data_IF_466754680415
#
_entry.id   IF_466754680415
#
_cell.length_a   1.000
_cell.length_b   1.000
_cell.length_c   1.000
_cell.angle_alpha   90.00
_cell.angle_beta   90.00
_cell.angle_gamma   90.00
#
_symmetry.space_group_name_H-M   'P 1'
#
loop_
_entity.id
_entity.type
_entity.pdbx_description
1 polymer ?
#
# COMPACT_ATOMS: atom_id res chain seq x y z
N UNK A 1 35.49 43.65 9.54
CA UNK A 1 34.53 43.67 7.92
C UNK A 1 34.97 42.21 7.23
N UNK A 2 34.19 41.71 6.66
CA UNK A 2 32.88 41.12 6.96
C UNK A 2 33.09 40.13 6.37
N UNK A 3 32.31 38.69 7.45
CA UNK A 3 30.67 38.72 7.50
C UNK A 3 30.16 37.90 6.13
N UNK A 4 30.01 37.11 5.67
CA UNK A 4 28.75 36.29 5.52
C UNK A 4 29.53 34.33 5.21
N UNK A 5 28.69 34.17 6.28
CA UNK A 5 27.52 33.19 6.48
C UNK A 5 27.85 32.09 5.35
N UNK A 6 27.87 30.52 5.66
CA UNK A 6 26.93 30.09 6.44
C UNK A 6 26.37 28.93 5.40
N UNK A 7 27.45 27.56 6.00
CA UNK A 7 26.99 27.00 4.36
C UNK A 7 26.08 25.79 5.30
N UNK A 8 24.36 26.67 5.26
CA UNK A 8 23.51 25.62 6.04
C UNK A 8 23.04 24.77 4.38
N UNK A 9 23.57 23.59 4.72
CA UNK A 9 22.91 22.37 3.91
C UNK A 9 21.53 22.62 4.10
N UNK A 10 20.69 23.01 3.48
CA UNK A 10 19.25 22.91 3.89
C UNK A 10 18.79 21.54 3.16
N UNK A 11 19.21 20.64 3.88
CA UNK A 11 18.31 19.28 3.12
C UNK A 11 16.79 20.01 3.74
N UNK A 12 16.27 20.20 2.29
CA UNK A 12 14.66 20.27 2.12
C UNK A 12 14.45 18.98 1.63
N UNK A 13 14.34 18.14 2.83
CA UNK A 13 13.35 17.20 2.51
C UNK A 13 11.87 17.36 1.97
N UNK A 14 12.20 17.58 0.54
CA UNK A 14 10.66 17.91 0.18
C UNK A 14 10.25 15.99 0.40
N UNK A 15 9.54 16.46 1.15
CA UNK A 15 8.24 15.36 1.30
C UNK A 15 7.53 15.83 0.21
N UNK A 16 8.17 14.69 -1.07
CA UNK A 16 7.34 14.67 -2.11
C UNK A 16 5.94 13.87 -1.61
N UNK A 17 4.44 14.41 -1.64
CA UNK A 17 3.65 13.68 -1.15
C UNK A 17 3.37 13.00 -2.61
N UNK A 18 4.65 12.15 -2.86
CA UNK A 18 4.07 10.46 -3.72
C UNK A 18 3.04 10.20 -3.28
N UNK A 19 2.13 9.79 -4.23
CA UNK A 19 0.77 9.21 -3.39
C UNK A 19 1.42 8.08 -2.88
N UNK A 20 0.89 8.06 -1.48
CA UNK A 20 0.91 7.22 -0.26
C UNK A 20 -0.30 5.77 -1.10
N UNK A 21 1.01 5.22 -1.27
CA UNK A 21 0.44 3.66 -1.99
C UNK A 21 -0.02 3.33 -0.56
N UNK A 22 -1.31 2.58 -0.53
CA UNK A 22 -1.66 1.84 0.83
C UNK A 22 -0.28 0.74 0.80
N UNK A 23 0.02 0.97 2.23
CA UNK A 23 1.19 0.05 2.81
C UNK A 23 0.12 -0.88 3.43
N UNK A 24 0.70 -1.99 2.89
CA UNK A 24 -0.12 -3.39 3.42
C UNK A 24 0.13 -3.14 4.56
N UNK A 25 -1.26 -2.97 5.51
CA UNK A 25 -1.90 -2.79 6.95
C UNK A 25 -1.14 -4.47 7.31
N UNK A 26 -0.65 -4.24 8.79
CA UNK A 26 0.39 -5.35 9.42
C UNK A 26 -0.82 -5.10 10.88
N UNK A 27 -0.91 -6.33 11.76
CA UNK A 27 -1.45 -6.67 12.47
C UNK A 27 -0.30 -7.67 13.76
N UNK A 28 0.33 -6.50 14.68
CA UNK A 28 1.13 -7.51 15.64
C UNK A 28 0.44 -7.77 16.83
N UNK A 29 0.28 -8.64 17.40
CA UNK A 29 -0.32 -8.88 18.90
C UNK A 29 0.31 -8.17 19.61
N UNK A 30 0.27 -8.35 21.30
CA UNK A 30 1.00 -7.54 22.14
C UNK A 30 2.09 -8.13 22.74
N UNK A 31 1.70 -10.19 22.58
CA UNK A 31 3.25 -10.65 22.63
C UNK A 31 3.86 -10.47 21.68
N UNK A 32 4.12 -9.61 20.37
CA UNK A 32 5.18 -9.65 19.19
C UNK A 32 4.46 -10.27 18.19
N UNK A 33 3.75 -11.53 18.19
CA UNK A 33 3.57 -12.13 17.18
C UNK A 33 2.88 -10.99 15.89
N UNK A 34 3.62 -11.35 14.81
CA UNK A 34 3.01 -10.98 13.45
C UNK A 34 2.31 -11.26 12.69
N UNK A 35 0.81 -11.19 13.44
CA UNK A 35 -0.77 -12.30 12.44
C UNK A 35 -1.20 -12.15 11.38
N UNK A 36 -0.73 -10.85 10.17
CA UNK A 36 -0.88 -10.75 9.37
C UNK A 36 0.21 -9.74 8.48
N UNK A 37 0.33 -9.44 7.33
CA UNK A 37 0.88 -8.48 6.36
C UNK A 37 0.57 -8.78 5.23
N UNK A 38 -0.73 -7.62 4.89
CA UNK A 38 -1.33 -7.56 3.49
C UNK A 38 -0.86 -7.01 2.53
N UNK A 39 -0.85 -7.42 1.39
CA UNK A 39 -0.71 -6.68 0.09
C UNK A 39 -0.43 -5.53 0.11
N UNK A 40 0.50 -5.06 -0.78
CA UNK A 40 0.37 -3.22 -0.82
C UNK A 40 -0.50 -2.88 -2.64
N UNK A 41 -1.40 -1.63 -2.44
CA UNK A 41 -2.17 -1.52 -3.07
C UNK A 41 -3.10 -1.15 -2.77
N UNK A 42 -4.38 -1.23 -3.42
CA UNK A 42 -6.00 -1.04 -2.77
C UNK A 42 -6.55 -1.97 -3.81
N UNK A 43 -6.01 -2.94 -4.41
CA UNK A 43 -7.04 -4.01 -4.59
C UNK A 43 -6.92 -5.17 -3.15
N UNK A 44 -8.31 -5.36 -3.08
CA UNK A 44 -8.60 -5.93 -1.29
C UNK A 44 -8.41 -7.21 -2.07
N UNK A 45 -7.51 -7.87 -0.93
CA UNK A 45 -7.65 -9.52 -0.89
C UNK A 45 -7.67 -10.45 0.27
N UNK A 46 -8.17 -9.58 1.34
CA UNK A 46 -8.42 -10.27 2.73
C UNK A 46 -6.89 -10.10 3.50
N UNK A 47 -7.19 -10.17 4.52
CA UNK A 47 -5.55 -10.33 5.39
C UNK A 47 -4.96 -11.93 4.86
N UNK A 48 -3.66 -11.29 4.88
CA UNK A 48 -2.93 -12.60 4.20
C UNK A 48 -2.45 -13.12 5.59
N UNK A 49 -2.84 -13.32 6.36
CA UNK A 49 -2.58 -14.20 7.70
C UNK A 49 -0.83 -15.16 7.82
N UNK A 50 -0.93 -15.25 8.70
CA UNK A 50 0.64 -16.27 8.87
C UNK A 50 0.34 -17.51 9.13
N UNK A 51 0.34 -18.03 8.16
CA UNK A 51 -0.20 -20.01 8.22
C UNK A 51 0.53 -20.72 9.37
N UNK A 52 1.37 -20.09 10.13
CA UNK A 52 1.26 -20.76 11.69
C UNK A 52 0.43 -20.36 12.70
N UNK A 53 -0.35 -19.31 12.71
CA UNK A 53 -1.49 -19.34 13.52
C UNK A 53 -1.67 -20.65 14.32
N UNK A 54 -1.84 -20.93 15.23
CA UNK A 54 -2.48 -22.23 15.93
C UNK A 54 -3.01 -21.97 17.39
N UNK A 55 -3.22 -23.34 17.53
CA UNK A 55 -4.12 -23.26 18.89
C UNK A 55 -2.56 -23.02 20.62
N UNK A 56 -1.52 -23.20 19.88
CA UNK A 56 -0.50 -23.14 20.61
C UNK A 56 -0.16 -21.59 21.32
N UNK A 57 -0.83 -20.47 19.90
CA UNK A 57 -0.48 -19.35 20.65
C UNK A 57 -1.42 -18.22 21.67
N UNK A 58 -2.56 -19.09 21.32
CA UNK A 58 -4.00 -19.33 22.60
C UNK A 58 -3.41 -19.92 23.87
N UNK A 59 -2.73 -20.58 23.61
CA UNK A 59 -2.13 -21.16 25.47
C UNK A 59 -1.33 -20.02 25.46
N UNK A 60 -0.13 -19.55 24.88
CA UNK A 60 0.75 -18.65 25.49
C UNK A 60 -0.05 -17.32 25.74
N UNK A 61 -0.94 -16.48 24.65
CA UNK A 61 -2.05 -15.39 25.12
C UNK A 61 -2.06 -15.55 26.52
N UNK A 62 -3.10 -16.89 27.04
CA UNK A 62 -3.85 -17.10 28.17
C UNK A 62 -2.93 -17.43 29.41
N UNK A 63 -1.83 -17.55 29.49
CA UNK A 63 -1.04 -17.96 30.45
C UNK A 63 0.01 -16.54 30.51
N UNK A 64 0.41 -15.86 29.66
CA UNK A 64 0.75 -14.27 29.73
C UNK A 64 -0.65 -13.71 30.48
N UNK A 65 -1.92 -13.51 30.15
CA UNK A 65 -2.97 -13.06 30.90
C UNK A 65 -3.19 -13.69 32.34
N UNK A 66 -3.31 -14.57 32.67
CA UNK A 66 -2.90 -15.38 34.16
C UNK A 66 -2.06 -14.84 34.70
N UNK A 67 -0.92 -14.42 34.21
CA UNK A 67 0.50 -13.60 35.24
C UNK A 67 -0.04 -12.19 35.52
N UNK A 68 -0.12 -11.51 33.83
CA UNK A 68 -0.28 -9.56 34.38
C UNK A 68 -1.60 -9.55 34.48
N UNK A 69 -2.45 -9.88 34.48
CA UNK A 69 -3.64 -9.70 34.02
C UNK A 69 -4.51 -8.52 33.21
N UNK A 70 -3.65 -8.67 32.37
CA UNK A 70 -3.56 -7.38 30.96
C UNK A 70 -4.54 -8.07 30.18
N UNK A 71 -5.97 -7.19 29.95
CA UNK A 71 -6.56 -7.60 29.53
C UNK A 71 -6.74 -7.67 27.56
N UNK A 72 -5.22 -6.97 27.59
CA UNK A 72 -5.51 -7.09 25.50
C UNK A 72 -4.85 -8.58 25.34
N UNK A 73 -4.30 -9.32 26.42
CA UNK A 73 -4.03 -10.55 25.91
C UNK A 73 -5.15 -11.15 25.69
N UNK A 74 -6.28 -11.05 26.11
CA UNK A 74 -7.65 -11.90 26.58
C UNK A 74 -8.27 -11.26 24.91
N UNK A 75 -7.77 -10.13 24.76
CA UNK A 75 -8.39 -9.79 23.28
C UNK A 75 -7.58 -9.89 22.12
N UNK A 76 -6.21 -9.79 22.20
CA UNK A 76 -5.58 -10.79 20.92
C UNK A 76 -5.63 -12.60 20.95
N UNK A 77 -6.24 -13.45 22.59
CA UNK A 77 -7.03 -14.58 22.40
C UNK A 77 -7.86 -14.56 21.33
N UNK A 78 -9.06 -13.61 21.96
CA UNK A 78 -10.16 -13.35 21.29
C UNK A 78 -9.94 -13.22 19.82
N UNK A 79 -8.86 -12.36 19.17
CA UNK A 79 -8.88 -12.54 17.77
C UNK A 79 -8.15 -13.57 16.93
N UNK A 80 -7.45 -14.29 17.60
CA UNK A 80 -6.68 -15.18 17.22
C UNK A 80 -8.00 -16.49 17.29
N UNK A 81 -8.92 -16.63 18.10
CA UNK A 81 -9.99 -17.03 17.82
C UNK A 81 -10.67 -16.96 16.71
N UNK A 82 -10.91 -15.99 16.05
CA UNK A 82 -11.80 -15.74 15.44
C UNK A 82 -10.86 -15.92 14.18
N UNK A 83 -9.40 -15.75 13.54
CA UNK A 83 -8.85 -16.27 12.35
C UNK A 83 -8.84 -17.78 12.47
N UNK A 84 -8.72 -18.45 13.43
CA UNK A 84 -8.91 -20.04 13.78
C UNK A 84 -10.72 -20.16 13.87
N UNK A 85 -11.60 -19.55 12.81
CA UNK A 85 -13.29 -19.89 12.75
C UNK A 85 -13.75 -20.18 13.81
N UNK A 86 -13.02 -19.85 15.42
CA UNK A 86 -13.72 -20.58 16.47
C UNK A 86 -14.44 -19.11 17.00
N UNK A 87 -15.48 -19.33 16.42
CA UNK A 87 -16.06 -17.94 16.59
C UNK A 87 -17.01 -17.66 17.86
N UNK A 88 -17.85 -19.15 18.29
CA UNK A 88 -18.50 -19.30 19.82
C UNK A 88 -17.67 -19.02 20.70
N UNK A 89 -16.23 -19.94 20.25
CA UNK A 89 -15.49 -19.46 21.94
C UNK A 89 -15.01 -18.13 21.56
N UNK A 90 -14.65 -17.21 20.80
CA UNK A 90 -14.29 -16.21 20.88
C UNK A 90 -15.53 -15.18 21.28
N UNK A 91 -16.76 -15.49 20.85
CA UNK A 91 -17.77 -14.75 21.43
C UNK A 91 -18.11 -14.69 22.90
N UNK A 92 -18.18 -15.99 23.64
CA UNK A 92 -17.65 -16.00 25.06
C UNK A 92 -17.00 -15.57 25.49
N UNK A 93 -15.59 -15.47 24.78
CA UNK A 93 -14.11 -14.61 25.40
C UNK A 93 -14.61 -12.94 25.59
N UNK A 94 -15.29 -12.61 24.61
CA UNK A 94 -15.35 -11.07 24.24
C UNK A 94 -16.43 -10.54 25.29
N UNK A 95 -17.54 -11.37 25.57
CA UNK A 95 -18.76 -11.45 26.22
C UNK A 95 -18.19 -11.29 27.82
N UNK A 96 -17.00 -11.67 28.14
CA UNK A 96 -16.40 -12.08 29.28
C UNK A 96 -15.51 -11.00 29.40
N UNK A 97 -14.69 -10.26 28.82
CA UNK A 97 -13.91 -9.87 28.51
C UNK A 97 -14.80 -7.91 28.54
N UNK A 98 -15.68 -7.99 28.07
CA UNK A 98 -16.83 -6.68 27.90
C UNK A 98 -17.32 -6.63 29.83
N UNK A 99 -17.64 -7.91 30.15
CA UNK A 99 -17.80 -7.50 31.69
C UNK A 99 -17.06 -7.51 32.77
N UNK A 100 -15.63 -7.79 32.05
CA UNK A 100 -14.94 -7.48 33.60
C UNK A 100 -13.97 -5.48 32.64
N UNK A 101 -14.07 -5.32 31.60
CA UNK A 101 -13.83 -4.02 31.27
C UNK A 101 -14.73 -3.56 29.87
N UNK A 102 -15.75 -3.01 30.77
CA UNK A 102 -17.29 -2.66 29.66
C UNK A 102 -16.25 -1.24 29.06
N UNK A 103 -17.33 -0.95 27.78
CA UNK A 103 -16.78 -0.07 26.92
C UNK A 103 -15.55 -0.01 26.43
N UNK A 104 -14.82 -0.91 26.20
CA UNK A 104 -13.80 -0.86 25.33
C UNK A 104 -14.24 -0.92 23.31
N UNK A 105 -13.10 -0.28 22.84
CA UNK A 105 -14.06 0.11 21.66
C UNK A 105 -13.21 -1.22 20.76
N UNK A 106 -12.06 -2.10 20.79
CA UNK A 106 -11.69 -3.48 20.44
C UNK A 106 -12.97 -4.16 20.69
N UNK A 107 -13.29 -4.47 21.94
CA UNK A 107 -14.34 -5.37 22.47
C UNK A 107 -15.68 -4.86 21.62
N UNK A 108 -16.08 -3.91 22.00
CA UNK A 108 -17.73 -3.63 21.09
C UNK A 108 -17.12 -3.85 19.51
N UNK A 109 -16.36 -3.69 18.73
CA UNK A 109 -15.92 -4.10 17.41
C UNK A 109 -15.98 -5.07 17.20
N UNK A 110 -14.84 -6.18 17.78
CA UNK A 110 -15.04 -7.70 17.78
C UNK A 110 -16.30 -8.36 18.23
N UNK A 111 -17.21 -8.02 18.99
CA UNK A 111 -18.50 -8.27 18.94
C UNK A 111 -19.48 -8.34 18.01
N UNK A 112 -19.09 -7.10 17.43
CA UNK A 112 -20.10 -6.90 16.11
C UNK A 112 -19.54 -7.39 14.93
N UNK A 113 -18.23 -7.78 14.84
CA UNK A 113 -17.74 -8.93 13.62
C UNK A 113 -18.44 -10.13 13.81
N UNK A 114 -18.25 -10.83 15.06
CA UNK A 114 -18.27 -12.32 15.68
C UNK A 114 -20.12 -12.55 14.97
N UNK A 115 -20.60 -11.12 15.63
CA UNK A 115 -22.24 -11.63 15.81
C UNK A 115 -22.43 -11.72 14.09
N UNK A 116 -22.09 -10.92 13.15
CA UNK A 116 -22.11 -10.82 11.89
C UNK A 116 -21.70 -12.06 11.21
N UNK A 117 -20.52 -12.93 11.58
CA UNK A 117 -19.73 -14.14 11.63
C UNK A 117 -20.80 -15.10 11.93
N UNK A 118 -21.54 -15.16 12.44
CA UNK A 118 -22.02 -16.26 13.44
C UNK A 118 -23.84 -15.90 12.22
N UNK A 119 -23.90 -15.03 11.83
CA UNK A 119 -24.95 -14.32 11.33
C UNK A 119 -26.35 -13.52 11.76
N UNK A 120 -25.82 -13.16 13.17
CA UNK A 120 -26.94 -12.26 14.22
C UNK A 120 -26.52 -10.94 13.68
N UNK A 121 -27.11 -10.47 12.54
CA UNK A 121 -27.11 -9.06 12.51
C UNK A 121 -27.53 -7.77 12.80
N UNK A 122 -28.70 -8.17 13.77
CA UNK A 122 -29.46 -7.34 14.98
C UNK A 122 -28.29 -6.84 15.27
N UNK A 123 -27.56 -7.89 16.53
CA UNK A 123 -26.50 -7.77 17.27
C UNK A 123 -25.25 -7.19 16.45
N UNK A 124 -25.30 -7.47 15.40
CA UNK A 124 -23.83 -7.09 15.19
C UNK A 124 -24.04 -5.55 14.71
N UNK A 125 -25.24 -4.99 14.07
CA UNK A 125 -25.54 -3.78 14.10
C UNK A 125 -25.47 -3.06 15.20
N UNK A 126 -25.83 -3.55 16.34
CA UNK A 126 -25.92 -2.72 17.74
C UNK A 126 -24.61 -2.91 18.67
N UNK A 127 -23.45 -3.96 18.18
CA UNK A 127 -22.32 -3.72 18.62
C UNK A 127 -21.15 -2.74 17.63
N UNK A 128 -21.51 -3.04 16.70
CA UNK A 128 -20.86 -2.01 15.62
C UNK A 128 -20.72 -0.67 15.85
N UNK A 129 -22.79 -0.26 16.25
CA UNK A 129 -22.63 0.89 16.52
C UNK A 129 -22.26 1.40 17.60
N UNK A 130 -22.23 0.90 18.52
CA UNK A 130 -21.72 0.62 19.81
C UNK A 130 -20.21 1.24 19.69
N UNK A 131 -19.38 0.81 18.84
CA UNK A 131 -18.09 0.91 18.79
C UNK A 131 -17.60 2.11 17.92
N UNK A 132 -18.41 2.67 17.13
CA UNK A 132 -18.62 4.48 16.56
C UNK A 132 -18.72 5.14 17.88
N UNK A 133 -19.82 4.92 18.56
CA UNK A 133 -20.05 5.66 19.63
C UNK A 133 -18.64 5.80 20.58
N UNK A 134 -17.90 4.85 20.56
CA UNK A 134 -16.45 4.94 21.86
C UNK A 134 -15.47 5.46 21.13
N UNK A 135 -15.27 5.13 19.65
CA UNK A 135 -14.47 5.74 18.58
C UNK A 135 -14.60 5.26 17.18
N UNK A 136 -15.23 6.92 16.90
CA UNK A 136 -15.12 7.21 15.41
C UNK A 136 -14.26 7.11 14.94
N UNK A 137 -13.55 7.32 14.86
CA UNK A 137 -11.61 7.33 14.11
C UNK A 137 -11.59 6.24 13.34
N UNK A 138 -11.74 4.73 14.55
CA UNK A 138 -11.79 3.25 14.48
C UNK A 138 -11.52 3.05 13.05
N UNK A 139 -10.94 1.58 12.42
CA UNK A 139 -10.48 1.57 11.59
C UNK A 139 -10.76 2.27 10.62
N UNK A 140 -9.89 3.87 10.52
CA UNK A 140 -9.46 4.45 9.42
C UNK A 140 -10.73 5.28 9.17
N UNK A 141 -11.94 5.26 10.37
CA UNK A 141 -13.05 5.97 10.22
C UNK A 141 -14.10 5.00 9.12
N UNK A 142 -13.78 3.71 8.67
CA UNK A 142 -14.69 3.55 7.68
C UNK A 142 -16.11 2.70 8.39
N UNK A 143 -15.76 2.46 9.48
CA UNK A 143 -17.31 1.52 10.38
C UNK A 143 -18.86 1.78 9.84
N UNK A 144 -18.64 3.48 8.97
CA UNK A 144 -20.26 3.65 8.22
C UNK A 144 -20.82 3.19 7.74
N UNK A 145 -19.98 2.23 6.77
CA UNK A 145 -19.84 1.51 5.49
C UNK A 145 -20.38 0.04 6.58
N UNK A 146 -19.72 -0.30 7.44
CA UNK A 146 -20.01 -1.61 7.92
C UNK A 146 -21.31 -1.81 8.52
N UNK A 147 -21.93 -0.41 8.99
CA UNK A 147 -23.42 -0.45 9.15
C UNK A 147 -23.92 -0.12 8.49
N UNK A 148 -24.16 0.54 7.17
CA UNK A 148 -24.44 0.10 5.81
C UNK A 148 -25.07 -1.04 5.26
N UNK A 149 -23.35 -1.78 5.59
CA UNK A 149 -23.44 -3.66 4.98
C UNK A 149 -24.65 -4.47 6.04
N UNK A 150 -24.34 -3.90 7.48
CA UNK A 150 -25.54 -4.47 8.06
C UNK A 150 -26.93 -4.25 7.78
N UNK A 151 -27.32 -2.91 7.99
CA UNK A 151 -28.31 -2.38 7.94
C UNK A 151 -28.96 -3.31 6.44
N UNK A 152 -28.72 -3.51 5.40
CA UNK A 152 -28.89 -4.37 4.16
C UNK A 152 -29.12 -5.38 4.91
N UNK A 153 -28.40 -5.88 5.33
CA UNK A 153 -28.55 -7.65 5.85
C UNK A 153 -29.97 -7.72 6.99
N UNK A 154 -30.03 -6.67 8.04
CA UNK A 154 -31.10 -6.62 9.04
C UNK A 154 -32.33 -6.60 7.99
N UNK A 155 -32.54 -5.50 7.16
CA UNK A 155 -33.39 -5.01 5.78
C UNK A 155 -33.60 -6.27 5.25
N UNK A 156 -32.84 -7.52 4.82
CA UNK A 156 -33.06 -8.23 3.70
C UNK A 156 -33.28 -7.60 2.33
N UNK A 157 -32.39 -6.27 2.37
CA UNK A 157 -32.75 -5.82 1.07
C UNK A 157 -32.35 -6.53 0.15
N UNK A 158 -33.27 -6.69 -1.07
CA UNK A 158 -32.95 -7.68 -2.14
C UNK A 158 -32.00 -6.93 -3.13
N UNK A 159 -32.47 -5.27 -3.41
CA UNK A 159 -31.87 -5.00 -4.54
C UNK A 159 -30.72 -3.93 -3.44
N UNK A 160 -29.42 -4.21 -3.42
CA UNK A 160 -28.70 -3.06 -2.52
C UNK A 160 -27.92 -2.29 -3.53
N UNK A 161 -27.75 -1.03 -3.50
CA UNK A 161 -27.07 -0.08 -4.27
C UNK A 161 -25.54 0.36 -3.92
N UNK A 162 -24.94 0.47 -4.86
CA UNK A 162 -23.80 1.21 -4.10
C UNK A 162 -24.23 2.29 -3.77
N UNK A 163 -24.49 3.69 -3.99
CA UNK A 163 -25.23 4.88 -3.50
C UNK A 163 -25.66 4.36 -1.88
N UNK A 164 -26.70 3.55 -1.56
CA UNK A 164 -26.67 3.17 -0.29
C UNK A 164 -25.37 2.69 0.18
N UNK A 165 -24.76 2.15 -0.15
CA UNK A 165 -23.89 1.42 0.39
C UNK A 165 -22.72 2.62 1.15
N UNK A 166 -22.30 3.47 -0.04
CA UNK A 166 -21.34 4.27 0.00
C UNK A 166 -21.77 5.60 -0.17
N UNK A 167 -23.04 5.97 0.03
CA UNK A 167 -23.69 7.35 -0.10
C UNK A 167 -23.66 8.43 -1.44
N UNK A 168 -22.63 7.72 -2.56
CA UNK A 168 -22.82 8.31 -3.96
C UNK A 168 -22.82 7.59 -5.22
N UNK A 169 -23.01 8.23 -6.22
CA UNK A 169 -23.17 7.16 -7.60
C UNK A 169 -21.75 7.93 -8.37
N UNK A 170 -21.64 6.42 -8.95
CA UNK A 170 -20.72 7.12 -10.11
C UNK A 170 -21.46 7.32 -11.84
N UNK A 171 -22.79 7.28 -11.64
CA UNK A 171 -23.70 7.57 -12.72
C UNK A 171 -23.98 5.61 -13.50
N UNK A 172 -24.73 5.69 -14.79
CA UNK A 172 -24.53 4.66 -15.28
C UNK A 172 -23.90 4.73 -16.67
N UNK A 173 -23.03 5.60 -17.41
CA UNK A 173 -22.50 5.61 -18.41
C UNK A 173 -21.01 4.47 -18.09
N UNK A 174 -20.54 4.32 -19.46
CA UNK A 174 -19.80 3.96 -19.97
C UNK A 174 -18.41 4.38 -18.88
N UNK A 175 -18.08 5.46 -19.33
CA UNK A 175 -17.17 6.57 -18.23
C UNK A 175 -17.72 6.80 -16.35
N UNK A 176 -17.36 6.42 -15.85
CA UNK A 176 -17.78 6.76 -14.59
C UNK A 176 -17.43 8.21 -14.01
N UNK A 177 -18.51 8.99 -13.92
CA UNK A 177 -18.47 10.46 -13.14
C UNK A 177 -18.60 10.15 -11.70
N UNK A 178 -18.35 11.52 -10.64
CA UNK A 178 -18.62 11.91 -9.63
C UNK A 178 -18.01 13.44 -9.50
N UNK A 179 -18.63 14.41 -8.45
CA UNK A 179 -19.02 15.25 -7.74
C UNK A 179 -17.92 15.73 -6.88
N UNK A 180 -17.41 14.45 -6.38
CA UNK A 180 -16.85 14.35 -4.80
C UNK A 180 -15.12 15.49 -5.59
N UNK A 181 -13.97 16.01 -5.19
CA UNK A 181 -13.00 16.22 -5.27
C UNK A 181 -12.00 14.63 -5.33
N UNK A 182 -10.96 15.08 -5.68
CA UNK A 182 -9.87 13.66 -6.07
C UNK A 182 -9.64 13.37 -4.30
N UNK A 183 -9.38 14.16 -3.25
CA UNK A 183 -9.26 13.95 -2.09
C UNK A 183 -10.29 12.95 -1.10
N UNK A 184 -11.27 13.62 -1.44
CA UNK A 184 -12.60 13.03 -1.23
C UNK A 184 -13.10 11.13 -1.23
N UNK A 185 -12.68 11.06 -2.81
CA UNK A 185 -12.67 9.90 -3.57
C UNK A 185 -11.41 9.14 -2.53
N UNK A 186 -10.45 9.71 -2.91
CA UNK A 186 -9.12 8.76 -1.73
C UNK A 186 -9.27 8.66 -0.67
N UNK A 187 -10.27 9.80 0.46
CA UNK A 187 -10.75 9.01 1.45
C UNK A 187 -11.62 7.86 2.12
N UNK A 188 -12.40 7.99 0.40
CA UNK A 188 -13.75 7.24 0.28
C UNK A 188 -13.35 5.45 -0.24
N UNK A 189 -12.64 5.51 -1.41
CA UNK A 189 -11.47 4.36 -1.38
C UNK A 189 -10.62 3.63 -0.62
N UNK A 190 -10.15 4.35 0.36
CA UNK A 190 -9.86 3.46 1.59
C UNK A 190 -10.42 2.92 2.06
N UNK A 191 -11.92 4.00 2.79
CA UNK A 191 -12.79 3.34 3.84
C UNK A 191 -13.66 1.81 2.96
N UNK A 192 -13.55 1.94 1.76
CA UNK A 192 -14.10 1.05 1.23
C UNK A 192 -12.91 -0.53 0.92
N UNK A 193 -11.95 0.07 0.85
CA UNK A 193 -11.02 -0.90 0.76
C UNK A 193 -10.52 -2.09 2.00
N UNK A 194 -10.56 -1.02 3.61
CA UNK A 194 -9.98 -1.18 5.14
C UNK A 194 -11.58 -2.51 5.06
N UNK A 195 -13.31 -2.33 4.79
CA UNK A 195 -14.29 -2.82 5.44
C UNK A 195 -14.16 -4.00 3.71
N UNK A 196 -13.55 -3.95 2.85
CA UNK A 196 -13.16 -5.31 1.67
C UNK A 196 -12.80 -6.11 2.83
N UNK A 197 -11.19 -5.55 2.98
CA UNK A 197 -9.83 -6.53 3.04
C UNK A 197 -10.50 -7.33 4.43
N UNK A 198 -11.11 -6.80 5.54
CA UNK A 198 -11.89 -7.25 6.79
C UNK A 198 -12.68 -8.41 6.14
N UNK A 199 -13.46 -8.37 5.35
CA UNK A 199 -14.77 -9.21 5.23
C UNK A 199 -13.75 -10.25 4.31
N UNK A 200 -13.45 -10.11 3.40
CA UNK A 200 -12.50 -11.00 2.03
C UNK A 200 -11.90 -12.16 2.86
N UNK A 201 -11.45 -11.65 4.19
CA UNK A 201 -10.11 -12.58 5.35
C UNK A 201 -11.20 -13.54 5.73
N UNK A 202 -12.33 -13.95 5.19
CA UNK A 202 -13.34 -14.81 5.90
C UNK A 202 -14.45 -15.19 5.06
N UNK A 203 -15.02 -14.40 4.08
CA UNK A 203 -15.68 -14.15 3.49
C UNK A 203 -15.64 -14.82 1.96
N UNK A 204 -16.27 -16.02 0.94
CA UNK A 204 -15.24 -16.35 -0.18
C UNK A 204 -16.84 -15.99 -1.14
N UNK A 205 -16.06 -15.60 -2.35
CA UNK A 205 -16.98 -15.95 -3.13
C UNK A 205 -18.13 -16.81 -3.84
N UNK A 206 -19.75 -16.25 -3.93
CA UNK A 206 -20.49 -15.58 -3.94
C UNK A 206 -20.90 -14.36 -3.25
N UNK A 207 -20.63 -13.55 -3.27
CA UNK A 207 -21.39 -12.47 -1.70
C UNK A 207 -21.84 -11.13 -2.72
N UNK A 208 -22.85 -10.71 -3.23
CA UNK A 208 -23.81 -9.76 -3.55
C UNK A 208 -23.20 -8.26 -3.20
N UNK A 209 -23.06 -8.10 -1.84
CA UNK A 209 -22.85 -6.53 -1.28
C UNK A 209 -21.19 -6.65 -1.47
N UNK A 210 -20.82 -7.68 -1.43
CA UNK A 210 -18.80 -7.79 -2.07
C UNK A 210 -18.62 -7.05 -3.03
N UNK A 211 -19.55 -7.85 -4.08
CA UNK A 211 -19.81 -7.71 -5.48
C UNK A 211 -19.81 -6.01 -5.88
N UNK A 212 -20.85 -5.55 -5.13
CA UNK A 212 -21.16 -4.00 -5.31
C UNK A 212 -19.88 -3.65 -4.45
N UNK A 213 -19.77 -3.29 -3.27
CA UNK A 213 -18.41 -2.65 -2.94
C UNK A 213 -17.16 -2.48 -3.63
N UNK A 214 -16.57 -3.75 -4.39
CA UNK A 214 -15.87 -3.89 -5.07
C UNK A 214 -16.04 -3.22 -6.69
N UNK A 215 -17.17 -3.09 -6.80
CA UNK A 215 -17.12 -2.54 -8.03
C UNK A 215 -17.43 -0.95 -7.95
N UNK A 216 -18.00 -0.35 -6.97
CA UNK A 216 -17.74 1.04 -6.38
C UNK A 216 -16.39 1.15 -7.00
N UNK A 217 -15.36 0.33 -5.51
CA UNK A 217 -14.10 0.62 -5.44
C UNK A 217 -13.80 1.03 -6.39
N UNK A 218 -13.69 0.10 -7.57
CA UNK A 218 -13.37 0.23 -9.47
C UNK A 218 -13.52 1.66 -9.53
N UNK A 219 -14.20 1.84 -10.10
CA UNK A 219 -15.42 3.30 -9.89
C UNK A 219 -14.57 4.17 -9.69
N UNK A 220 -14.21 4.55 -8.12
CA UNK A 220 -13.41 5.62 -7.88
C UNK A 220 -11.94 5.02 -7.85
N UNK A 221 -11.51 4.11 -8.21
CA UNK A 221 -10.05 3.92 -8.68
C UNK A 221 -9.87 4.00 -9.68
N UNK A 222 -10.72 4.55 -10.96
CA UNK A 222 -11.00 4.68 -12.44
C UNK A 222 -11.12 6.05 -12.51
N UNK A 223 -11.59 7.02 -11.81
CA UNK A 223 -11.59 8.17 -11.69
C UNK A 223 -10.65 9.13 -11.33
N UNK A 224 -9.95 8.29 -10.36
CA UNK A 224 -8.25 8.54 -9.47
C UNK A 224 -7.51 8.70 -10.19
N UNK A 225 -7.40 7.63 -10.51
CA UNK A 225 -5.91 6.78 -11.43
C UNK A 225 -5.78 5.50 -11.62
N UNK A 226 -4.85 4.75 -12.35
CA UNK A 226 -4.47 3.22 -12.58
C UNK A 226 -5.54 2.67 -12.96
N UNK A 227 -5.66 2.95 -14.39
CA UNK A 227 -6.82 2.04 -15.25
C UNK A 227 -6.35 0.17 -14.98
N UNK A 228 -5.30 0.21 -14.95
CA UNK A 228 -5.05 -1.39 -14.54
C UNK A 228 -5.46 -2.02 -13.26
N UNK A 229 -5.50 -0.93 -12.14
CA UNK A 229 -5.44 -1.42 -11.04
C UNK A 229 -7.35 -0.98 -10.79
N UNK A 230 -7.94 -0.49 -11.69
CA UNK A 230 -9.59 -0.69 -11.59
C UNK A 230 -9.97 -1.81 -12.36
N UNK A 231 -9.29 -2.25 -13.77
CA UNK A 231 -9.34 -3.38 -13.85
C UNK A 231 -9.49 -4.36 -13.23
N UNK A 232 -7.99 -5.26 -12.11
CA UNK A 232 -8.07 -5.83 -11.54
C UNK A 232 -9.69 -6.08 -10.48
N UNK A 233 -10.05 -4.83 -9.94
CA UNK A 233 -11.27 -4.65 -8.98
C UNK A 233 -12.33 -4.91 -9.46
N UNK A 234 -12.40 -4.85 -11.33
CA UNK A 234 -13.84 -4.71 -11.58
C UNK A 234 -13.97 -6.65 -11.89
N UNK A 235 -13.09 -7.01 -12.21
CA UNK A 235 -12.59 -8.37 -12.48
C UNK A 235 -13.05 -9.59 -11.29
N UNK A 236 -12.27 -8.93 -10.21
CA UNK A 236 -12.88 -8.98 -8.71
C UNK A 236 -14.00 -9.12 -8.44
N UNK A 237 -14.85 -7.99 -8.65
CA UNK A 237 -16.47 -8.03 -8.38
C UNK A 237 -17.26 -8.63 -9.06
N UNK A 238 -17.13 -9.03 -10.76
CA UNK A 238 -17.52 -10.22 -11.11
C UNK A 238 -17.54 -11.46 -10.71
N UNK A 239 -16.16 -11.82 -10.28
CA UNK A 239 -15.71 -13.29 -9.48
C UNK A 239 -16.41 -13.24 -8.30
N UNK A 240 -16.59 -12.45 -7.58
CA UNK A 240 -18.28 -11.86 -6.22
C UNK A 240 -18.92 -12.05 -6.97
N UNK A 241 -19.86 -12.13 -7.96
CA UNK A 241 -21.33 -12.33 -8.59
C UNK A 241 -21.51 -11.34 -9.39
N UNK A 242 -20.56 -9.88 -9.38
CA UNK A 242 -21.39 -8.93 -10.11
C UNK A 242 -21.25 -9.09 -11.34
N UNK A 243 -22.67 -9.37 -11.97
CA UNK A 243 -22.49 -9.57 -13.72
C UNK A 243 -24.18 -8.85 -14.35
N UNK A 244 -23.81 -7.41 -14.94
CA UNK A 244 -24.39 -6.65 -15.73
C UNK A 244 -24.00 -6.16 -16.62
N UNK A 245 -24.72 -5.46 -17.25
CA UNK A 245 -24.60 -4.71 -18.56
C UNK A 245 -23.30 -3.52 -18.08
N UNK A 246 -23.53 -3.28 -17.47
CA UNK A 246 -22.40 -2.12 -16.76
C UNK A 246 -21.31 -2.21 -16.64
N UNK A 247 -21.31 -3.24 -15.42
CA UNK A 247 -19.77 -3.95 -15.60
C UNK A 247 -19.17 -4.39 -16.55
N UNK A 248 -19.46 -4.73 -17.20
CA UNK A 248 -19.33 -5.37 -18.97
C UNK A 248 -18.61 -4.01 -19.70
N UNK A 249 -19.72 -3.02 -19.66
CA UNK A 249 -19.17 -1.56 -20.53
C UNK A 249 -18.08 -0.73 -20.01
N UNK A 250 -17.69 -0.73 -18.37
CA UNK A 250 -17.13 -0.13 -17.90
C UNK A 250 -15.48 -0.81 -18.05
N UNK A 251 -15.76 -2.09 -17.48
CA UNK A 251 -14.86 -3.06 -18.04
C UNK A 251 -13.79 -3.06 -19.71
N UNK A 252 -14.82 -3.44 -20.85
CA UNK A 252 -14.45 -3.00 -21.79
C UNK A 252 -13.63 -1.65 -22.48
N UNK A 253 -14.26 -0.63 -21.55
CA UNK A 253 -14.00 0.67 -21.54
C UNK A 253 -12.00 0.85 -21.27
N UNK A 254 -11.87 0.08 -20.11
CA UNK A 254 -10.73 0.22 -19.04
C UNK A 254 -9.56 -1.00 -20.17
N UNK A 255 -10.06 -1.72 -20.62
CA UNK A 255 -9.30 -2.27 -21.53
C UNK A 255 -8.92 -1.64 -22.96
N UNK A 256 -9.94 -1.16 -23.54
CA UNK A 256 -9.74 -0.47 -24.43
C UNK A 256 -8.55 1.07 -24.43
N UNK A 257 -8.83 1.33 -23.14
CA UNK A 257 -7.71 2.07 -22.81
C UNK A 257 -6.51 1.89 -22.75
N UNK A 258 -6.17 0.83 -22.37
CA UNK A 258 -4.71 0.03 -22.19
C UNK A 258 -4.16 0.11 -23.44
N UNK A 259 -5.11 -0.42 -24.26
CA UNK A 259 -4.45 -1.17 -25.17
C UNK A 259 -4.43 0.36 -26.19
N UNK A 260 -4.98 1.14 -26.24
CA UNK A 260 -4.75 2.60 -26.99
C UNK A 260 -3.30 3.05 -26.34
N UNK A 261 -3.28 3.28 -25.11
CA UNK A 261 -1.87 3.61 -24.25
C UNK A 261 -0.80 2.86 -25.12
N UNK A 262 -1.03 1.56 -24.79
CA UNK A 262 -0.07 0.67 -25.22
C UNK A 262 0.52 0.80 -26.60
N UNK A 263 -0.47 1.02 -27.81
CA UNK A 263 0.20 1.18 -29.18
C UNK A 263 0.77 2.54 -29.16
N UNK A 264 -0.14 3.55 -28.45
CA UNK A 264 0.93 5.01 -28.79
C UNK A 264 1.79 4.99 -27.57
N UNK A 265 2.56 4.58 -26.92
CA UNK A 265 3.78 4.44 -26.52
C UNK A 265 4.49 3.42 -27.50
N UNK A 266 3.86 2.30 -27.94
CA UNK A 266 5.12 1.42 -29.02
C UNK A 266 4.94 2.69 -30.00
N UNK A 267 4.29 3.31 -30.57
CA UNK A 267 4.88 3.73 -31.90
C UNK A 267 5.51 4.82 -31.69
N UNK A 268 5.53 5.55 -30.23
CA UNK A 268 6.73 7.01 -29.95
C UNK A 268 8.12 6.01 -29.80
N UNK A 269 7.82 4.78 -29.52
CA UNK A 269 9.45 4.03 -28.91
C UNK A 269 9.98 3.93 -30.03
N UNK A 270 9.11 3.11 -31.58
CA UNK A 270 9.69 2.75 -32.71
C UNK A 270 10.15 4.40 -33.48
N UNK A 271 9.44 5.44 -33.33
CA UNK A 271 9.79 6.53 -33.84
C UNK A 271 10.89 7.41 -33.31
N UNK A 272 11.30 6.96 -31.85
CA UNK A 272 12.46 7.21 -31.18
C UNK A 272 13.70 6.33 -31.94
N UNK A 273 13.19 5.08 -31.77
CA UNK A 273 14.89 4.09 -32.45
C UNK A 273 14.93 4.53 -33.49
N UNK A 274 13.79 4.62 -34.54
CA UNK A 274 14.11 4.85 -35.85
C UNK A 274 14.79 6.71 -35.89
N UNK A 275 14.50 7.87 -35.68
CA UNK A 275 15.26 8.59 -35.04
C UNK A 275 16.46 8.68 -34.87
N UNK A 276 16.63 7.46 -33.77
CA UNK A 276 18.38 7.20 -33.19
C UNK A 276 19.08 6.55 -34.51
N UNK A 277 18.21 5.66 -35.25
CA UNK A 277 19.04 4.99 -35.90
C UNK A 277 19.89 6.00 -37.79
N UNK A 278 18.52 6.64 -37.74
CA UNK A 278 19.50 7.58 -38.65
C UNK A 278 20.65 8.67 -38.40
N UNK A 279 20.54 9.27 -36.76
CA UNK A 279 21.41 9.90 -36.51
C UNK A 279 22.76 9.03 -36.15
N UNK A 280 22.57 7.84 -36.20
CA UNK A 280 23.85 6.90 -36.27
C UNK A 280 24.54 6.67 -37.65
N UNK A 281 23.27 6.82 -38.48
CA UNK A 281 23.92 6.81 -40.58
C UNK A 281 24.42 8.03 -40.61
N UNK A 282 25.74 7.97 -40.63
CA UNK A 282 26.71 9.31 -40.96
C UNK A 282 27.32 8.99 -40.00
N UNK A 283 27.59 8.46 -38.80
CA UNK A 283 28.63 8.28 -37.65
C UNK A 283 29.24 7.11 -38.22
N UNK A 284 30.66 7.50 -39.00
CA UNK A 284 31.64 6.34 -38.99
C UNK A 284 32.76 6.42 -37.87
N UNK A 285 31.93 4.70 -37.06
CA UNK A 285 32.83 4.36 -36.01
C UNK A 285 33.79 3.89 -35.79
N UNK A 286 34.33 3.84 -37.00
CA UNK A 286 36.07 3.94 -37.21
C UNK A 286 36.53 5.00 -36.63
N UNK A 287 36.28 6.37 -37.09
CA UNK A 287 36.58 7.71 -36.45
C UNK A 287 36.25 7.50 -35.10
N UNK A 288 35.09 7.11 -34.33
CA UNK A 288 34.60 7.17 -33.36
C UNK A 288 35.42 6.70 -32.49
N UNK A 289 36.35 5.22 -33.29
CA UNK A 289 36.84 4.22 -32.24
C UNK A 289 38.45 4.52 -32.06
N UNK A 290 39.21 5.34 -33.57
CA UNK A 290 40.05 6.20 -32.99
C UNK A 290 40.38 7.37 -32.31
N UNK A 291 39.30 8.24 -32.38
CA UNK A 291 38.94 9.20 -30.88
C UNK A 291 38.79 8.47 -29.70
N UNK A 292 38.53 7.47 -29.31
CA UNK A 292 39.00 7.08 -28.19
C UNK A 292 40.15 6.09 -27.86
N UNK A 293 40.32 5.49 -28.99
CA UNK A 293 42.19 5.23 -28.93
C UNK A 293 43.33 6.56 -28.42
N UNK A 294 42.70 7.25 -29.09
CA UNK A 294 43.36 8.77 -28.87
C UNK A 294 43.50 8.99 -27.30
N UNK A 295 42.45 9.57 -26.67
CA UNK A 295 42.12 9.86 -25.76
C UNK A 295 42.51 8.56 -24.59
N UNK A 296 42.76 7.79 -24.72
CA UNK A 296 43.03 6.71 -24.11
C UNK A 296 44.49 6.65 -24.01
N UNK A 297 45.34 6.80 -24.62
CA UNK A 297 46.73 7.25 -25.31
C UNK A 297 47.36 8.47 -24.38
N UNK A 298 46.25 9.43 -24.88
CA UNK A 298 46.68 10.95 -24.05
C UNK A 298 46.53 10.30 -22.45
N UNK A 299 46.04 9.59 -22.24
CA UNK A 299 45.46 9.62 -20.50
C UNK A 299 46.84 9.01 -20.06
N UNK A 300 47.14 8.09 -20.61
CA UNK A 300 47.88 7.04 -20.19
C UNK A 300 49.28 7.87 -19.95
N UNK A 301 49.38 8.92 -21.13
CA UNK A 301 50.79 9.77 -21.65
C UNK A 301 50.82 11.09 -20.30
N UNK A 302 49.60 11.41 -20.07
CA UNK A 302 49.41 12.31 -18.74
C UNK A 302 49.77 11.62 -17.52
N UNK A 303 49.29 10.68 -17.02
CA UNK A 303 49.92 9.71 -16.09
C UNK A 303 51.44 9.23 -15.85
N UNK A 304 52.19 9.13 -16.94
CA UNK A 304 53.68 8.89 -17.25
C UNK A 304 54.17 10.43 -16.77
N UNK A 305 53.78 11.39 -17.29
CA UNK A 305 54.22 12.94 -17.24
C UNK A 305 54.40 13.17 -15.63
N UNK A 306 52.76 12.91 -14.78
CA UNK A 306 52.56 13.16 -13.36
C UNK A 306 53.05 12.46 -12.47
N UNK A 307 53.87 10.73 -12.64
CA UNK A 307 54.50 9.91 -12.23
C UNK A 307 56.17 10.74 -12.86
N UNK A 308 56.38 10.84 -13.18
CA UNK A 308 57.85 11.63 -13.97
C UNK A 308 57.84 12.90 -12.98
N UNK A 309 57.20 13.52 -12.85
CA UNK A 309 56.81 15.22 -12.32
C UNK A 309 56.99 15.21 -10.03
N UNK A 310 56.20 13.52 -10.32
CA UNK A 310 56.34 12.98 -8.78
C UNK A 310 57.68 12.88 -8.26
N UNK A 311 58.33 11.91 -9.20
CA UNK A 311 59.56 11.37 -9.25
C UNK A 311 60.81 12.67 -9.21
N UNK A 312 60.59 13.35 -9.74
CA UNK A 312 61.56 14.65 -10.26
C UNK A 312 61.38 15.48 -8.93
N UNK A 313 59.97 15.48 -8.24
CA UNK A 313 59.81 16.26 -6.59
C UNK A 313 60.27 15.81 -5.99
N UNK A 314 60.24 14.32 -5.95
CA UNK A 314 60.83 14.13 -4.81
C UNK A 314 62.34 13.87 -4.66
N UNK A 315 63.10 14.04 -5.69
CA UNK A 315 64.70 13.68 -5.89
C UNK A 315 64.88 15.54 -5.97
N UNK A 316 64.45 16.11 -6.61
CA UNK A 316 64.81 17.77 -5.94
C UNK A 316 64.64 18.10 -4.57
N UNK A 317 63.64 17.42 -3.72
CA UNK A 317 63.37 17.80 -2.55
C UNK A 317 64.65 17.25 -1.65
N UNK A 318 64.94 16.25 -2.01
CA UNK A 318 66.01 15.15 -1.56
C UNK A 318 67.25 16.38 -1.65
N UNK A 319 67.53 16.17 -2.90
CA UNK A 319 68.91 17.33 -3.25
C UNK A 319 68.88 18.57 -2.42
N UNK A 320 67.67 19.29 -2.36
CA UNK A 320 67.45 20.59 -1.57
C UNK A 320 67.80 20.23 0.20
N UNK A 321 67.32 19.20 0.33
CA UNK A 321 67.59 18.36 2.21
C UNK A 321 68.87 18.48 1.97
N UNK A 322 69.44 17.75 1.25
CA UNK A 322 71.39 17.43 1.18
C UNK A 322 72.14 18.80 1.54
N UNK A 323 71.86 19.80 0.49
CA UNK A 323 72.23 20.99 0.81
C UNK A 323 72.10 21.77 1.81
N UNK A 324 71.00 22.07 2.36
CA UNK A 324 70.91 22.70 3.34
C UNK A 324 71.26 21.85 4.68
N UNK A 325 71.16 20.46 4.75
CA UNK A 325 72.23 19.69 5.64
C UNK A 325 73.68 19.92 5.76
N UNK A 326 74.29 20.08 4.19
CA UNK A 326 75.83 20.40 4.46
C UNK A 326 76.16 21.82 4.64
N UNK A 327 75.23 22.60 4.06
CA UNK A 327 75.29 24.45 4.44
C UNK A 327 75.21 24.70 6.16
N UNK A 328 74.56 23.91 6.84
CA UNK A 328 74.87 23.93 8.02
C UNK A 328 75.71 23.46 8.52
N UNK A 329 76.58 22.60 8.40
CA UNK A 329 77.65 22.21 9.24
C UNK A 329 78.83 22.80 8.36
N UNK A 330 79.03 23.71 8.08
CA UNK A 330 80.09 24.61 7.49
C UNK A 330 79.93 26.25 8.82
#
# INVERSE_FOLDING_TARGET
MNKFKAFVVVLVLISFKTFACLNGDTKTLKNGYLIYIDYRGIVPHGHNFDARVSSGLIFELDSIYKKTKDIDYLSDKGYVLIVLKKYQEALKLYLTIEKIKPNRYSTASNLGTLYELIGENEKAYNWIKKSIQINSESHEGSEWIHLKILEAKVKKLKDVSGEFLIGTSFGTDEIPKSNLSKSELERLSKSIYYQLNERMSFLKPKDKIISILLFELANIVKIIDKNKTAIEIFELAKEYGLDNELINKRLQYCYQFEINYCEDRNMRLYNANSNLKHSMNGIDKDYVNQIEIILIILSIVMAILIIALIVFYIKWKSLKDYIFLNDLTK
#
